data_IF_734590865541
#
_entry.id   IF_734590865541
#
_cell.length_a   1.000
_cell.length_b   1.000
_cell.length_c   1.000
_cell.angle_alpha   90.00
_cell.angle_beta   90.00
_cell.angle_gamma   90.00
#
_symmetry.space_group_name_H-M   'P 1'
#
loop_
_entity.id
_entity.type
_entity.pdbx_description
1 polymer ?
#
# COMPACT_ATOMS: atom_id res chain seq x y z
N UNK A 1 2.54 -3.83 -21.53
CA UNK A 1 1.52 -4.12 -21.04
C UNK A 1 0.48 -2.63 -20.75
N UNK A 2 -0.74 -2.68 -21.06
CA UNK A 2 -1.38 -1.70 -21.14
C UNK A 2 -3.08 -2.52 -20.34
N UNK A 3 -3.86 -1.28 -19.75
CA UNK A 3 -4.88 -1.34 -18.72
C UNK A 3 -6.25 -0.86 -19.68
N UNK A 4 -7.19 -1.31 -19.73
CA UNK A 4 -8.56 -0.69 -19.68
C UNK A 4 -8.95 0.22 -18.63
N UNK A 5 -9.65 1.23 -18.62
CA UNK A 5 -10.24 2.37 -17.65
C UNK A 5 -11.00 1.16 -16.34
N UNK A 6 -11.91 0.13 -17.32
CA UNK A 6 -12.94 -0.50 -16.48
C UNK A 6 -12.17 -1.31 -15.64
N UNK A 7 -11.18 -1.98 -16.58
CA UNK A 7 -9.94 -3.04 -15.76
C UNK A 7 -9.37 -2.27 -14.21
N UNK A 8 -9.06 -1.31 -14.12
CA UNK A 8 -8.65 -0.09 -13.35
C UNK A 8 -9.15 -0.03 -12.46
N UNK A 9 -10.73 0.75 -12.87
CA UNK A 9 -11.85 0.54 -11.25
C UNK A 9 -12.43 -0.37 -11.15
N UNK A 10 -12.24 -1.68 -11.68
CA UNK A 10 -12.56 -3.19 -10.94
C UNK A 10 -11.38 -3.81 -10.42
N UNK A 11 -10.12 -3.55 -10.30
CA UNK A 11 -9.54 -3.59 -9.41
C UNK A 11 -9.40 -2.63 -7.85
N UNK A 12 -9.55 -1.76 -8.07
CA UNK A 12 -10.11 -0.72 -7.01
C UNK A 12 -11.16 -1.27 -6.51
N UNK A 13 -12.67 -1.67 -7.05
CA UNK A 13 -13.38 -2.15 -6.31
C UNK A 13 -12.95 -3.48 -5.65
N UNK A 14 -12.13 -4.58 -6.29
CA UNK A 14 -11.81 -5.72 -5.78
C UNK A 14 -11.03 -5.50 -4.33
N UNK A 15 -10.17 -4.21 -4.22
CA UNK A 15 -9.31 -3.93 -3.70
C UNK A 15 -9.95 -3.56 -1.93
N UNK A 16 -10.81 -2.77 -2.55
CA UNK A 16 -11.50 -2.46 -1.08
C UNK A 16 -12.90 -3.18 -0.90
N UNK A 17 -13.60 -3.98 -1.97
CA UNK A 17 -14.28 -4.75 -0.89
C UNK A 17 -13.31 -6.01 -0.47
N UNK A 18 -12.02 -6.63 -0.55
CA UNK A 18 -11.46 -7.53 -0.09
C UNK A 18 -10.68 -6.36 1.27
N UNK A 19 -10.88 -5.54 0.88
CA UNK A 19 -10.43 -4.91 2.54
C UNK A 19 -11.08 -4.89 3.43
N UNK A 20 -12.27 -4.21 3.22
CA UNK A 20 -13.69 -4.14 4.49
C UNK A 20 -13.74 -5.67 4.78
N UNK A 21 -13.40 -6.58 3.69
CA UNK A 21 -13.88 -8.08 4.31
C UNK A 21 -12.94 -8.54 5.64
N UNK A 22 -11.80 -8.20 5.45
CA UNK A 22 -10.93 -8.51 6.75
C UNK A 22 -11.16 -8.19 8.24
N UNK A 23 -12.28 -7.02 7.77
CA UNK A 23 -12.34 -6.06 9.16
C UNK A 23 -13.87 -6.08 9.68
N UNK A 24 -14.49 -7.06 8.56
CA UNK A 24 -16.16 -7.23 8.88
C UNK A 24 -15.65 -9.08 9.66
N UNK A 25 -14.60 -9.05 10.04
CA UNK A 25 -14.69 -10.50 10.82
C UNK A 25 -14.18 -10.37 11.76
N UNK A 26 -15.41 -11.37 12.79
CA UNK A 26 -15.59 -11.21 14.32
C UNK A 26 -14.11 -12.25 14.66
N UNK A 27 -13.64 -13.54 13.90
CA UNK A 27 -12.74 -14.37 15.18
C UNK A 27 -11.69 -14.34 14.17
N UNK A 28 -10.70 -14.78 14.82
CA UNK A 28 -9.47 -15.27 14.23
C UNK A 28 -8.93 -15.92 12.82
N UNK A 29 -9.86 -16.86 13.07
CA UNK A 29 -10.12 -17.39 11.12
C UNK A 29 -10.55 -17.03 10.63
N UNK A 30 -11.83 -16.75 10.47
CA UNK A 30 -11.97 -15.46 9.49
C UNK A 30 -11.47 -14.53 9.16
N UNK A 31 -10.80 -13.77 10.00
CA UNK A 31 -9.75 -12.69 9.52
C UNK A 31 -8.33 -13.13 8.99
N UNK A 32 -7.88 -14.30 9.44
CA UNK A 32 -6.95 -14.84 8.50
C UNK A 32 -7.35 -15.86 7.28
N UNK A 33 -8.38 -15.99 6.96
CA UNK A 33 -9.16 -16.30 5.69
C UNK A 33 -9.23 -15.12 4.50
N UNK A 34 -9.38 -13.63 4.94
CA UNK A 34 -10.07 -13.28 4.38
C UNK A 34 -8.54 -12.23 4.32
N UNK A 35 -7.42 -12.33 5.03
CA UNK A 35 -6.86 -11.49 4.68
C UNK A 35 -5.66 -12.42 3.67
N UNK A 36 -5.96 -13.88 3.74
CA UNK A 36 -5.24 -14.31 2.91
C UNK A 36 -6.12 -14.39 1.35
N UNK A 37 -7.52 -13.91 1.17
CA UNK A 37 -7.84 -13.89 0.19
C UNK A 37 -7.64 -11.97 -0.51
N UNK A 38 -7.62 -11.45 0.52
CA UNK A 38 -7.41 -9.96 0.17
C UNK A 38 -5.39 -10.63 -0.69
N UNK A 39 -4.61 -11.01 -0.32
CA UNK A 39 -3.33 -11.37 -0.58
C UNK A 39 -3.26 -11.59 -1.59
N UNK A 40 -4.19 -12.55 -2.31
CA UNK A 40 -4.02 -13.66 -2.96
C UNK A 40 -5.14 -12.93 -4.65
N UNK A 41 -5.50 -11.42 -4.27
CA UNK A 41 -5.38 -10.48 -5.51
C UNK A 41 -4.33 -10.13 -6.00
N UNK A 42 -3.04 -10.09 -5.22
CA UNK A 42 -1.74 -9.64 -6.34
C UNK A 42 -1.67 -11.21 -6.92
N UNK A 43 -2.13 -12.12 -6.54
CA UNK A 43 -2.01 -12.92 -8.31
C UNK A 43 -3.10 -13.06 -8.84
N UNK A 44 -4.42 -12.80 -8.48
CA UNK A 44 -5.49 -13.05 -9.59
C UNK A 44 -6.39 -11.73 -10.01
N UNK A 45 -5.72 -10.77 -9.31
CA UNK A 45 -5.77 -9.56 -10.38
C UNK A 45 -5.18 -9.27 -11.25
N UNK A 46 -5.24 -8.91 -12.66
CA UNK A 46 -4.19 -8.61 -13.48
C UNK A 46 -3.45 -7.22 -13.18
N UNK A 47 -4.32 -6.10 -12.76
CA UNK A 47 -3.72 -4.56 -12.89
C UNK A 47 -2.70 -4.92 -11.44
N UNK A 48 -3.24 -5.46 -9.88
CA UNK A 48 -2.48 -5.36 -8.94
C UNK A 48 -1.17 -6.31 -8.87
N UNK A 49 -1.60 -7.46 -9.68
CA UNK A 49 -0.14 -8.71 -10.37
C UNK A 49 1.04 -8.05 -10.65
N UNK A 50 0.31 -6.69 -11.79
CA UNK A 50 1.42 -5.91 -12.81
C UNK A 50 2.15 -4.66 -12.05
N UNK A 51 1.31 -4.03 -10.84
CA UNK A 51 1.28 -3.51 -9.81
C UNK A 51 2.50 -3.51 -9.21
N UNK A 52 2.49 -4.88 -8.77
CA UNK A 52 3.60 -5.44 -7.34
C UNK A 52 4.96 -6.15 -8.59
N UNK A 53 4.25 -6.38 -9.57
CA UNK A 53 5.68 -7.53 -10.69
C UNK A 53 6.49 -5.70 -11.13
N UNK A 54 5.70 -4.79 -11.37
CA UNK A 54 6.66 -3.59 -11.72
C UNK A 54 7.31 -2.87 -10.51
N UNK A 55 7.12 -3.25 -8.72
CA UNK A 55 7.42 -3.06 -8.01
C UNK A 55 8.62 -4.05 -7.86
N UNK A 56 8.72 -5.14 -7.55
CA UNK A 56 9.53 -6.51 -7.66
C UNK A 56 10.63 -6.40 -8.34
N UNK A 57 10.27 -5.78 -9.82
CA UNK A 57 11.76 -5.92 -10.83
C UNK A 57 12.50 -4.45 -10.43
N UNK A 58 12.28 -3.51 -9.43
CA UNK A 58 13.17 -2.60 -9.77
C UNK A 58 14.55 -2.45 -8.77
N UNK A 59 15.64 -2.28 -9.49
CA UNK A 59 16.81 -2.58 -8.24
C UNK A 59 16.72 -1.67 -7.17
N UNK A 60 16.58 -1.84 -5.90
CA UNK A 60 16.69 -1.30 -4.84
C UNK A 60 17.21 -2.32 -3.75
N UNK A 61 17.59 -1.56 -2.76
CA UNK A 61 18.17 -2.39 -1.93
C UNK A 61 16.82 -2.53 -0.54
N UNK A 62 17.07 -4.21 -0.72
CA UNK A 62 15.96 -4.90 -0.20
C UNK A 62 15.59 -4.62 1.58
N UNK A 63 13.98 -4.55 1.82
CA UNK A 63 14.24 -4.12 3.43
C UNK A 63 13.69 -5.50 3.97
N UNK A 64 14.32 -6.19 4.01
CA UNK A 64 14.01 -7.88 4.75
C UNK A 64 13.76 -7.57 5.85
N UNK A 65 12.20 -8.45 5.91
CA UNK A 65 11.29 -8.29 6.88
C UNK A 65 11.59 -8.90 8.15
N UNK A 66 12.78 -9.59 8.16
CA UNK A 66 13.06 -10.58 9.33
C UNK A 66 14.06 -9.45 10.11
N UNK A 67 14.39 -8.40 9.29
CA UNK A 67 16.15 -7.12 10.16
C UNK A 67 15.21 -6.13 10.58
N UNK A 68 13.71 -6.30 9.29
CA UNK A 68 13.16 -5.05 10.64
C UNK A 68 12.10 -5.49 11.34
N UNK A 69 11.79 -6.80 11.70
CA UNK A 69 11.00 -7.28 12.73
C UNK A 69 12.31 -7.59 13.82
N UNK A 70 13.55 -7.59 13.55
CA UNK A 70 14.49 -7.62 14.84
C UNK A 70 14.60 -6.24 15.01
N UNK A 71 14.79 -5.10 14.68
CA UNK A 71 14.40 -3.82 14.80
C UNK A 71 13.65 -2.65 15.33
N UNK A 72 12.53 -3.30 14.94
CA UNK A 72 11.24 -2.72 15.03
C UNK A 72 10.72 -3.95 16.25
N UNK A 73 10.27 -5.15 15.68
CA UNK A 73 9.63 -5.52 17.39
C UNK A 73 9.93 -6.01 18.34
N UNK A 74 10.51 -5.03 18.76
CA UNK A 74 11.17 -5.53 20.22
C UNK A 74 10.79 -3.97 21.35
N UNK A 75 10.30 -4.55 22.45
CA UNK A 75 9.50 -4.10 23.16
C UNK A 75 10.60 -2.22 23.63
N UNK A 76 9.76 -1.87 23.57
CA UNK A 76 10.40 -0.12 24.25
C UNK A 76 11.23 -0.26 24.85
N UNK A 77 12.46 0.44 25.09
CA UNK A 77 13.55 0.69 25.74
C UNK A 77 14.16 -0.21 26.07
N UNK A 78 14.38 -1.81 24.71
CA UNK A 78 15.66 -2.66 24.45
C UNK A 78 17.06 -2.16 24.25
N UNK A 79 17.60 -2.88 24.39
CA UNK A 79 19.17 -2.65 24.44
C UNK A 79 19.13 -2.27 22.59
N UNK A 80 18.88 -3.25 21.99
CA UNK A 80 18.79 -3.64 20.43
C UNK A 80 17.64 -3.02 19.79
N UNK A 81 16.86 -2.05 19.74
CA UNK A 81 16.37 -1.78 18.48
C UNK A 81 14.90 -0.71 19.21
N UNK A 82 14.00 -0.48 18.82
CA UNK A 82 13.38 0.36 19.23
C UNK A 82 11.82 -0.12 19.02
N UNK A 83 11.07 -0.33 19.91
CA UNK A 83 9.87 -0.52 19.75
C UNK A 83 8.50 0.18 19.18
N UNK A 84 9.14 1.67 18.54
CA UNK A 84 8.75 2.53 17.49
C UNK A 84 7.98 1.81 16.19
N UNK A 85 7.18 1.44 16.14
CA UNK A 85 6.48 1.05 14.91
C UNK A 85 7.02 2.08 13.62
N UNK A 86 7.50 1.90 12.75
CA UNK A 86 8.08 2.54 11.62
C UNK A 86 7.96 1.86 10.22
N UNK A 87 6.89 2.66 9.25
CA UNK A 87 7.28 1.92 7.82
C UNK A 87 8.49 2.45 7.05
N UNK A 88 8.54 2.36 6.32
CA UNK A 88 9.93 2.82 5.15
C UNK A 88 8.70 3.98 4.24
N UNK A 89 9.71 5.28 4.07
CA UNK A 89 9.07 6.16 3.68
C UNK A 89 8.73 6.12 2.12
N UNK A 90 9.13 5.24 1.32
CA UNK A 90 9.35 5.06 0.06
C UNK A 90 8.58 3.51 -0.12
N UNK A 91 7.31 4.34 -1.04
CA UNK A 91 5.80 3.43 -1.15
C UNK A 91 5.98 2.12 -1.95
N UNK A 92 7.01 1.99 -2.64
CA UNK A 92 7.40 0.33 -3.28
C UNK A 92 8.07 -0.45 -1.89
N UNK A 93 8.91 0.25 -0.69
CA UNK A 93 9.20 -0.38 0.14
C UNK A 93 8.19 -0.61 1.33
N UNK A 94 7.03 0.42 1.29
CA UNK A 94 6.36 -0.11 2.01
C UNK A 94 5.04 -0.90 1.85
N UNK A 95 5.04 -1.47 0.15
CA UNK A 95 4.27 -1.99 -0.01
C UNK A 95 4.64 -3.66 0.15
N UNK A 96 6.20 -3.74 0.03
CA UNK A 96 7.04 -4.88 -0.12
C UNK A 96 7.03 -5.49 1.11
N UNK A 97 6.88 -4.14 2.05
CA UNK A 97 7.36 -4.96 3.76
C UNK A 97 6.18 -4.70 4.31
N UNK A 98 4.79 -4.44 4.17
CA UNK A 98 3.67 -4.76 4.57
C UNK A 98 3.27 -6.07 4.08
N UNK A 99 3.05 -6.21 2.65
CA UNK A 99 2.48 -7.23 2.00
C UNK A 99 3.43 -8.44 2.90
N UNK A 100 4.83 -8.69 3.08
CA UNK A 100 5.73 -9.61 3.65
C UNK A 100 5.14 -10.15 4.79
N UNK A 101 4.81 -9.21 6.05
CA UNK A 101 4.65 -9.24 7.19
C UNK A 101 3.27 -10.03 7.37
N UNK A 102 2.28 -9.15 6.58
CA UNK A 102 0.77 -9.24 6.15
C UNK A 102 0.85 -11.32 5.73
N UNK A 103 1.70 -11.26 4.64
CA UNK A 103 1.39 -12.70 4.63
C UNK A 103 2.11 -13.83 5.36
N UNK A 104 2.82 -13.26 5.87
CA UNK A 104 3.23 -14.50 7.24
C UNK A 104 2.10 -14.58 8.46
N UNK A 105 1.86 -13.11 8.42
CA UNK A 105 0.52 -13.08 9.42
C UNK A 105 -0.59 -14.16 8.88
N UNK A 106 -1.16 -14.31 7.60
CA UNK A 106 -1.92 -15.18 6.92
C UNK A 106 -1.38 -16.57 6.84
N UNK A 107 -0.13 -16.83 6.54
CA UNK A 107 0.53 -18.10 6.62
C UNK A 107 1.24 -18.60 7.86
N UNK A 108 1.34 -18.21 8.72
CA UNK A 108 1.83 -18.81 10.36
C UNK A 108 0.77 -18.89 11.18
N UNK A 109 -0.22 -17.77 10.46
CA UNK A 109 -2.02 -17.47 11.87
C UNK A 109 -1.33 -16.09 12.26
N UNK A 110 -2.22 -15.38 13.45
CA UNK A 110 -2.01 -14.77 14.28
C UNK A 110 -0.81 -14.82 15.67
N UNK A 111 -1.13 -15.92 16.26
CA UNK A 111 0.53 -16.45 16.59
C UNK A 111 1.63 -15.81 16.27
N UNK A 112 1.84 -15.64 15.12
CA UNK A 112 3.45 -14.55 14.04
C UNK A 112 3.40 -12.65 14.63
N UNK A 113 1.81 -12.95 14.58
CA UNK A 113 1.63 -11.10 14.68
C UNK A 113 1.51 -10.95 16.23
N UNK A 114 0.89 -11.44 17.47
CA UNK A 114 0.93 -11.27 18.46
C UNK A 114 2.44 -11.50 19.36
N UNK A 115 3.25 -12.17 18.73
CA UNK A 115 4.97 -11.87 19.21
C UNK A 115 4.97 -9.93 19.44
N UNK A 116 4.78 -9.34 18.22
CA UNK A 116 5.33 -8.03 17.97
C UNK A 116 4.08 -6.81 18.43
N UNK A 117 2.82 -7.48 18.70
CA UNK A 117 1.70 -6.74 19.56
C UNK A 117 1.80 -5.28 20.63
N UNK A 118 2.88 -6.65 21.42
CA UNK A 118 2.96 -5.32 22.79
C UNK A 118 4.43 -4.56 22.61
N UNK A 119 5.42 -5.06 21.77
CA UNK A 119 5.96 -3.99 21.03
C UNK A 119 5.64 -3.08 20.64
N UNK A 120 4.68 -2.80 19.76
CA UNK A 120 4.32 -1.69 19.22
C UNK A 120 2.80 -1.11 19.58
N UNK A 121 2.06 -1.71 20.51
CA UNK A 121 1.12 -1.40 21.05
C UNK A 121 0.81 -1.76 22.70
N UNK A 122 0.90 -0.27 22.73
CA UNK A 122 0.90 -0.11 24.64
C UNK A 122 -0.19 -0.15 25.37
N UNK A 123 -1.34 -0.21 24.82
CA UNK A 123 -2.84 -0.19 25.06
C UNK A 123 -3.39 -1.71 24.31
N UNK A 124 -4.44 -1.86 25.50
CA UNK A 124 -5.45 -2.37 24.84
C UNK A 124 -5.71 -4.09 24.71
N UNK A 125 -6.63 -4.97 24.88
CA UNK A 125 -6.57 -6.23 24.65
C UNK A 125 -6.14 -6.80 23.55
N UNK A 126 -5.49 -8.00 23.06
CA UNK A 126 -4.69 -8.73 22.16
C UNK A 126 -5.87 -8.29 20.96
N UNK A 127 -7.35 -8.78 21.22
CA UNK A 127 -7.94 -8.19 19.44
C UNK A 127 -7.93 -6.91 18.98
N UNK A 128 -7.83 -5.96 20.25
CA UNK A 128 -7.93 -5.04 19.95
C UNK A 128 -6.17 -4.06 19.32
N UNK A 129 -5.63 -5.03 19.54
CA UNK A 129 -3.92 -4.72 19.39
C UNK A 129 -4.10 -5.11 17.99
N UNK A 130 -5.01 -6.11 17.41
CA UNK A 130 -4.31 -6.92 16.51
C UNK A 130 -5.32 -6.26 15.39
N UNK A 131 -6.27 -5.54 15.85
CA UNK A 131 -7.26 -4.72 14.92
C UNK A 131 -5.79 -3.03 14.52
N UNK A 132 -5.24 -2.70 15.31
CA UNK A 132 -4.58 -1.56 15.58
C UNK A 132 -3.16 -2.28 14.19
N UNK A 133 -2.94 -3.57 14.82
CA UNK A 133 -1.98 -4.30 13.71
C UNK A 133 -2.69 -4.54 11.96
N UNK A 134 -3.56 -4.57 12.11
CA UNK A 134 -4.27 -4.82 11.00
C UNK A 134 -4.49 -3.43 10.37
N UNK A 135 -4.87 -2.34 11.23
CA UNK A 135 -5.24 -0.93 10.61
C UNK A 135 -3.89 -0.14 10.14
N UNK A 136 -2.75 -0.40 10.71
CA UNK A 136 -1.41 0.00 10.52
C UNK A 136 -0.81 -0.23 9.25
N UNK A 137 -0.39 -1.81 9.25
CA UNK A 137 -0.02 -2.63 7.87
C UNK A 137 -1.02 -3.24 6.53
N UNK A 138 -2.13 -3.86 6.87
CA UNK A 138 -3.43 -3.84 5.76
C UNK A 138 -3.53 -2.33 5.37
N UNK A 139 -3.99 -1.01 5.83
CA UNK A 139 -4.46 -0.31 5.59
C UNK A 139 -3.48 0.63 5.33
N UNK A 140 -1.92 0.61 5.49
CA UNK A 140 -1.01 1.12 4.97
C UNK A 140 -0.90 0.46 3.21
N UNK A 141 -0.43 -0.96 2.92
CA UNK A 141 -0.89 -1.71 2.02
C UNK A 141 -1.78 -1.06 1.00
N UNK A 142 -3.60 -0.99 1.45
CA UNK A 142 -4.73 -0.89 0.98
C UNK A 142 -4.48 0.66 0.18
N UNK A 143 -3.99 1.29 1.37
CA UNK A 143 -3.80 3.09 0.77
C UNK A 143 -3.12 3.20 -0.19
N UNK A 144 -1.93 2.68 0.02
CA UNK A 144 -0.52 2.99 -0.69
C UNK A 144 -1.26 2.13 -2.34
N UNK A 145 -1.50 1.35 -2.93
CA UNK A 145 -2.10 0.31 -4.01
C UNK A 145 -3.61 1.50 -4.28
N UNK A 146 -4.54 1.52 -3.64
CA UNK A 146 -5.79 2.59 -4.02
C UNK A 146 -5.02 3.82 -4.73
N UNK A 147 -4.49 4.95 -3.72
CA UNK A 147 -3.80 5.72 -4.67
C UNK A 147 -3.12 5.76 -6.04
N UNK A 148 -2.43 4.70 -5.92
CA UNK A 148 -1.84 4.46 -7.06
C UNK A 148 -2.83 3.94 -8.30
N UNK A 149 -4.22 3.38 -8.29
CA UNK A 149 -4.99 3.02 -8.74
C UNK A 149 -5.78 4.00 -9.34
N UNK A 150 -6.25 4.71 -8.14
CA UNK A 150 -7.04 6.15 -8.57
C UNK A 150 -6.33 7.10 -9.78
N UNK A 151 -4.72 7.09 -9.18
CA UNK A 151 -4.29 7.96 -10.34
C UNK A 151 -3.99 7.81 -11.41
N UNK A 152 -4.40 6.50 -12.15
CA UNK A 152 -4.12 5.99 -12.86
C UNK A 152 -5.71 6.17 -14.02
N UNK A 153 -6.33 5.28 -13.10
CA UNK A 153 -7.94 6.00 -13.29
C UNK A 153 -7.85 7.21 -13.96
N UNK A 154 -7.61 8.53 -13.43
CA UNK A 154 -7.56 9.83 -13.56
C UNK A 154 -6.54 10.20 -14.63
N UNK A 155 -5.70 9.59 -14.57
CA UNK A 155 -4.32 9.71 -16.05
C UNK A 155 -5.41 9.49 -17.60
N UNK A 156 -6.13 8.18 -16.91
CA UNK A 156 -7.03 7.63 -18.09
C UNK A 156 -8.14 8.80 -18.67
N UNK A 157 -8.75 9.08 -17.47
CA UNK A 157 -10.05 9.93 -18.00
C UNK A 157 -9.75 11.33 -18.22
N UNK A 158 -8.42 11.65 -17.95
CA UNK A 158 -7.93 13.52 -18.12
C UNK A 158 -7.83 12.90 -19.95
N UNK A 159 -7.14 12.00 -20.11
CA UNK A 159 -6.58 11.89 -21.46
C UNK A 159 -7.98 11.25 -22.76
N UNK A 160 -9.20 11.21 -21.77
CA UNK A 160 -10.26 10.37 -23.09
C UNK A 160 -9.63 9.17 -23.17
N UNK A 161 -8.48 8.62 -22.73
CA UNK A 161 -8.22 7.48 -23.38
C UNK A 161 -8.89 6.05 -23.17
N UNK A 162 -9.50 5.14 -23.50
CA UNK A 162 -9.77 3.60 -23.02
C UNK A 162 -8.85 3.19 -22.16
N UNK A 163 -7.55 3.29 -22.59
CA UNK A 163 -6.68 2.65 -22.35
C UNK A 163 -5.41 3.12 -21.36
N UNK A 164 -4.50 2.62 -20.10
CA UNK A 164 -3.42 3.43 -19.92
C UNK A 164 -2.11 2.64 -20.50
N UNK A 165 -0.91 3.17 -20.89
CA UNK A 165 -0.11 2.85 -20.97
C UNK A 165 0.76 2.52 -19.97
N UNK A 166 2.11 1.10 -20.22
CA UNK A 166 2.51 0.96 -19.21
C UNK A 166 4.41 1.98 -18.45
N UNK A 167 4.48 2.97 -19.73
CA UNK A 167 4.78 4.17 -19.54
C UNK A 167 4.43 5.05 -18.12
N UNK A 168 3.11 5.31 -18.42
CA UNK A 168 2.02 5.81 -17.33
C UNK A 168 2.12 5.56 -16.09
N UNK A 169 2.10 4.23 -16.53
CA UNK A 169 1.30 3.22 -15.55
C UNK A 169 2.85 3.09 -14.65
N UNK A 170 4.34 3.10 -15.05
CA UNK A 170 5.26 3.58 -14.13
C UNK A 170 5.71 4.33 -13.80
N UNK A 171 5.75 5.94 -14.35
CA UNK A 171 5.65 6.78 -13.99
C UNK A 171 4.55 6.67 -12.91
N UNK A 172 3.25 6.64 -13.04
CA UNK A 172 2.55 6.47 -11.54
C UNK A 172 3.18 6.53 -10.51
N UNK A 173 3.65 4.86 -10.32
CA UNK A 173 4.28 4.04 -9.58
C UNK A 173 5.81 4.44 -8.28
N UNK A 174 6.29 5.19 -9.57
CA UNK A 174 7.95 5.34 -9.37
C UNK A 174 8.14 7.39 -9.45
N UNK A 175 7.04 7.79 -9.92
CA UNK A 175 7.06 9.40 -10.37
C UNK A 175 6.78 10.23 -9.83
N UNK A 176 5.76 9.96 -8.55
CA UNK A 176 5.15 11.21 -7.76
C UNK A 176 4.68 12.24 -8.45
N UNK A 177 2.92 11.66 -7.82
CA UNK A 177 2.08 12.57 -7.79
C UNK A 177 1.61 13.43 -9.26
N UNK A 178 0.38 13.35 -9.67
CA UNK A 178 0.08 13.93 -10.61
C UNK A 178 -0.81 15.31 -10.30
N UNK A 179 -0.38 15.27 -9.27
CA UNK A 179 -1.33 16.64 -8.16
C UNK A 179 -0.26 17.74 -8.96
N UNK A 180 0.40 18.23 -9.91
CA UNK A 180 0.99 19.11 -10.31
C UNK A 180 0.61 19.47 -11.85
N UNK A 181 -0.45 18.55 -12.55
CA UNK A 181 -0.48 18.72 -14.16
C UNK A 181 -1.91 19.93 -13.84
N UNK A 182 -2.54 19.96 -12.38
CA UNK A 182 -3.52 21.18 -12.33
C UNK A 182 -2.90 22.81 -11.77
N UNK A 183 -1.09 22.71 -11.87
CA UNK A 183 -0.44 23.96 -11.54
C UNK A 183 -0.36 24.16 -12.44
N UNK A 184 0.36 23.66 -13.51
CA UNK A 184 0.83 24.79 -15.35
C UNK A 184 -0.67 25.48 -15.84
N UNK A 185 -1.57 24.62 -15.58
CA UNK A 185 -2.71 25.23 -16.77
C UNK A 185 -2.72 26.95 -16.09
N UNK A 186 -2.74 27.27 -15.02
CA UNK A 186 -3.12 28.66 -14.13
C UNK A 186 -1.98 29.60 -14.33
N UNK A 187 -0.64 29.36 -14.91
CA UNK A 187 0.30 30.88 -15.32
C UNK A 187 -0.60 31.63 -16.07
N UNK A 188 -1.85 32.39 -16.42
CA UNK A 188 -1.40 33.89 -17.05
C UNK A 188 -0.23 34.36 -17.29
N UNK A 189 0.36 34.25 -18.29
CA UNK A 189 1.50 35.66 -18.68
C UNK A 189 0.74 36.72 -18.44
N UNK A 190 1.10 37.16 -17.20
CA UNK A 190 0.96 38.66 -16.72
C UNK A 190 2.22 39.42 -16.65
N UNK A 191 2.36 40.17 -18.18
CA UNK A 191 3.26 40.25 -19.22
C UNK A 191 3.36 42.29 -18.08
N UNK A 192 4.73 42.43 -18.52
CA UNK A 192 5.26 43.32 -17.65
C UNK A 192 4.55 44.61 -17.42
N UNK A 193 4.59 45.74 -16.55
CA UNK A 193 3.62 46.33 -16.27
C UNK A 193 4.17 47.44 -17.16
N UNK A 194 3.66 48.18 -18.06
CA UNK A 194 3.82 49.56 -18.94
C UNK A 194 3.96 50.75 -18.07
N UNK A 195 5.23 51.20 -17.44
CA UNK A 195 5.13 52.57 -16.84
C UNK A 195 4.79 53.77 -17.58
N UNK A 196 3.70 54.57 -17.65
CA UNK A 196 3.94 55.80 -17.93
C UNK A 196 3.03 56.44 -17.06
#
# INVERSE_FOLDING_TARGET
MEFRLAQIIAAIEKLDLSFNAVFMQVNDGGLQSALDAFLDLFRSDRVLNHILSLIESQPREPIESDEWLKTFGKPKGSMAGSGVYSLPNEIPNRILLTRAILSRTASEGLNFTRRFLRAWYSQGNIHEMTMYFLGDFLGSLHRDLKNMLIDMRVEAELADEKLISEARIINIIFGGNVQNVQGDMNQVDMGPPTQS
#
